data_IF_381558245294
#
_entry.id   IF_381558245294
#
_cell.length_a   1.000
_cell.length_b   1.000
_cell.length_c   1.000
_cell.angle_alpha   90.00
_cell.angle_beta   90.00
_cell.angle_gamma   90.00
#
_symmetry.space_group_name_H-M   'P 1'
#
loop_
_entity.id
_entity.type
_entity.pdbx_description
1 polymer ?
#
# COMPACT_ATOMS: atom_id res chain seq x y z
N UNK A 1 14.45 0.59 3.73
CA UNK A 1 14.31 1.66 3.66
C UNK A 1 13.11 2.31 3.44
N UNK A 2 12.36 3.48 3.90
CA UNK A 2 10.83 3.93 3.15
C UNK A 2 11.10 5.09 2.68
N UNK A 3 10.67 5.78 1.96
CA UNK A 3 10.84 6.64 1.50
C UNK A 3 8.85 6.90 1.52
N UNK A 4 8.96 8.56 1.70
CA UNK A 4 7.34 9.21 1.19
C UNK A 4 7.18 10.52 1.11
N UNK A 5 6.29 11.37 0.12
CA UNK A 5 5.97 12.76 0.14
C UNK A 5 4.96 12.74 -0.09
N UNK A 6 4.24 13.55 1.33
CA UNK A 6 2.99 14.24 1.72
C UNK A 6 3.08 15.16 0.38
N UNK A 7 1.37 15.27 0.19
CA UNK A 7 1.39 16.05 -1.18
C UNK A 7 -0.47 16.41 -0.93
N UNK A 8 -1.17 17.43 -1.66
CA UNK A 8 -2.03 18.09 -1.70
C UNK A 8 -2.50 18.35 -3.09
N UNK A 9 -3.42 17.96 -4.08
CA UNK A 9 -3.36 18.30 -6.10
C UNK A 9 -4.62 18.06 -5.96
N UNK A 10 -4.78 18.35 -7.07
CA UNK A 10 -5.99 18.65 -7.79
C UNK A 10 -7.10 17.30 -7.91
N UNK A 11 -6.36 16.23 -8.22
CA UNK A 11 -6.46 14.63 -8.29
C UNK A 11 -5.59 13.85 -7.65
N UNK A 12 -6.11 12.33 -7.43
CA UNK A 12 -5.30 11.43 -6.54
C UNK A 12 -4.12 10.96 -7.26
N UNK A 13 -3.91 11.54 -8.20
CA UNK A 13 -2.40 11.35 -9.23
C UNK A 13 -1.49 11.39 -8.80
N UNK A 14 -1.26 12.39 -7.58
CA UNK A 14 -0.47 13.50 -7.44
C UNK A 14 -0.31 14.99 -8.68
N UNK A 15 1.03 14.46 -9.10
CA UNK A 15 1.77 15.66 -9.48
C UNK A 15 1.51 14.95 -10.77
N UNK A 16 1.16 13.50 -11.30
CA UNK A 16 0.91 12.79 -12.15
C UNK A 16 -0.60 12.77 -13.19
N UNK A 17 0.03 13.05 -14.75
CA UNK A 17 -1.69 12.86 -14.70
C UNK A 17 -2.15 11.28 -14.99
N UNK A 18 -1.33 10.85 -14.72
CA UNK A 18 -1.25 8.90 -14.95
C UNK A 18 -1.21 8.56 -13.35
N UNK A 19 -2.20 7.75 -13.34
CA UNK A 19 -2.27 7.28 -11.88
C UNK A 19 -1.76 5.78 -11.42
N UNK A 20 -0.99 5.46 -12.48
CA UNK A 20 -0.09 4.18 -12.57
C UNK A 20 1.36 4.65 -12.19
N UNK A 21 1.76 5.76 -12.22
CA UNK A 21 3.19 6.21 -12.22
C UNK A 21 3.38 6.63 -10.76
N UNK A 22 2.79 7.42 -10.37
CA UNK A 22 2.99 7.93 -9.01
C UNK A 22 2.48 7.19 -7.67
N UNK A 23 3.94 7.35 -7.21
CA UNK A 23 4.67 6.32 -6.17
C UNK A 23 4.57 6.97 -4.93
N UNK A 24 3.86 7.53 -4.37
CA UNK A 24 4.16 8.66 -3.12
C UNK A 24 4.73 8.00 -1.55
N UNK A 25 4.55 6.95 -1.61
CA UNK A 25 5.56 6.37 -0.76
C UNK A 25 5.60 4.47 -1.30
N UNK A 26 6.91 4.46 -1.02
CA UNK A 26 7.99 2.96 -0.91
C UNK A 26 8.35 2.78 -0.18
N UNK A 27 8.69 1.13 0.13
CA UNK A 27 9.83 0.64 1.46
C UNK A 27 10.39 -0.36 0.76
N UNK A 28 11.30 -0.64 0.89
CA UNK A 28 12.34 -1.70 0.13
C UNK A 28 12.61 -2.56 1.45
N UNK A 29 13.21 -3.88 1.47
CA UNK A 29 14.23 -5.01 2.35
C UNK A 29 14.46 -6.02 1.54
N UNK A 30 15.48 -6.58 1.90
CA UNK A 30 16.35 -7.82 1.20
C UNK A 30 15.81 -8.64 2.02
N UNK A 31 15.86 -10.06 1.14
CA UNK A 31 15.38 -11.27 1.76
C UNK A 31 15.76 -12.03 1.00
N UNK A 32 16.70 -13.35 1.56
CA UNK A 32 17.48 -14.38 1.07
C UNK A 32 18.62 -13.47 0.54
N UNK A 33 19.06 -14.61 -0.58
CA UNK A 33 20.50 -13.91 -0.83
C UNK A 33 21.04 -12.83 -1.65
N UNK A 34 20.07 -12.65 -2.60
CA UNK A 34 20.10 -11.33 -3.64
C UNK A 34 18.48 -10.56 -3.84
N UNK A 35 17.55 -11.35 -3.19
CA UNK A 35 16.07 -11.07 -3.29
C UNK A 35 15.21 -9.54 -2.75
N UNK A 36 15.01 -9.00 -3.46
CA UNK A 36 14.46 -7.48 -2.94
C UNK A 36 13.17 -7.76 -2.50
N UNK A 37 12.28 -7.47 -1.67
CA UNK A 37 10.96 -6.78 -1.32
C UNK A 37 10.66 -5.62 -1.52
N UNK A 38 9.77 -5.05 -1.90
CA UNK A 38 8.95 -3.76 -1.89
C UNK A 38 7.48 -3.86 -1.43
N UNK A 39 7.26 -2.34 -1.09
CA UNK A 39 5.73 -2.09 -1.12
C UNK A 39 5.71 -0.65 -1.55
N UNK A 40 4.36 -0.58 -1.91
CA UNK A 40 4.65 0.55 -2.47
C UNK A 40 2.68 1.47 -2.00
N UNK A 41 2.44 2.56 -1.72
CA UNK A 41 1.01 3.22 -1.99
C UNK A 41 0.59 3.55 -3.14
N UNK A 42 -0.60 3.19 -3.37
CA UNK A 42 -1.09 3.83 -4.71
C UNK A 42 -2.94 4.33 -4.16
N UNK A 43 -2.53 5.75 -4.17
CA UNK A 43 -3.62 7.04 -3.47
C UNK A 43 -4.67 6.63 -4.03
N UNK A 44 -5.75 6.64 -3.54
CA UNK A 44 -7.13 7.34 -3.81
C UNK A 44 -7.45 8.29 -3.27
N UNK A 45 -6.85 9.24 -3.00
CA UNK A 45 -7.60 10.73 -2.58
C UNK A 45 -6.30 11.93 -3.08
N UNK A 46 -6.77 12.87 -3.19
CA UNK A 46 -6.10 13.97 -3.71
C UNK A 46 -5.26 14.63 -2.65
N UNK A 47 -5.44 14.59 -1.15
CA UNK A 47 -4.94 15.38 -0.23
C UNK A 47 -4.35 13.81 0.72
N UNK A 48 -3.02 13.92 1.02
CA UNK A 48 -2.25 13.30 1.75
C UNK A 48 -1.12 13.35 2.38
N UNK A 49 -1.31 12.95 3.83
CA UNK A 49 -0.05 13.17 4.50
C UNK A 49 0.40 11.92 5.01
N UNK A 50 1.49 12.32 5.07
CA UNK A 50 2.88 10.45 5.68
C UNK A 50 4.10 11.32 6.14
N UNK A 51 3.77 10.44 7.78
CA UNK A 51 5.05 10.76 8.34
C UNK A 51 5.94 9.20 8.58
N UNK A 52 7.14 9.01 8.06
CA UNK A 52 7.94 8.32 8.05
C UNK A 52 8.58 8.18 9.32
N UNK A 53 8.95 7.06 10.48
CA UNK A 53 9.58 6.73 11.33
C UNK A 53 10.12 5.88 11.46
N UNK A 54 11.39 5.34 12.08
CA UNK A 54 12.12 4.15 12.10
C UNK A 54 11.45 3.16 11.87
N UNK A 55 11.37 2.20 11.11
CA UNK A 55 10.41 0.79 10.87
C UNK A 55 9.04 1.54 10.47
N UNK A 56 8.33 2.59 10.09
CA UNK A 56 7.25 2.96 10.47
C UNK A 56 6.76 3.66 9.08
N UNK A 57 5.61 3.50 8.83
CA UNK A 57 4.68 4.59 7.59
C UNK A 57 3.49 4.78 8.18
N UNK A 58 3.03 5.94 8.36
CA UNK A 58 1.90 6.49 8.84
C UNK A 58 1.50 7.57 7.25
N UNK A 59 0.01 6.82 6.93
CA UNK A 59 -0.70 7.81 6.13
C UNK A 59 -1.95 8.00 6.69
N UNK A 60 -2.39 9.33 6.17
CA UNK A 60 -3.75 9.92 6.31
C UNK A 60 -4.11 10.63 5.29
N UNK A 61 -5.44 10.78 5.09
CA UNK A 61 -6.23 11.29 4.43
C UNK A 61 -6.85 12.10 5.24
N UNK A 62 -6.62 13.29 5.14
CA UNK A 62 -7.28 14.79 5.74
C UNK A 62 -8.91 15.17 5.21
N UNK A 63 -9.05 14.95 4.17
CA UNK A 63 -10.39 15.24 3.05
C UNK A 63 -10.54 13.97 3.55
N UNK A 64 -10.41 12.67 3.33
CA UNK A 64 -11.11 11.11 3.23
C UNK A 64 -12.27 11.19 3.93
N UNK A 65 -12.86 10.36 3.59
CA UNK A 65 -14.48 9.78 4.31
C UNK A 65 -14.22 8.54 4.47
N UNK A 66 -15.96 7.74 5.07
CA UNK A 66 -16.10 6.58 4.74
C UNK A 66 -15.61 5.36 3.46
N UNK A 67 -15.75 6.36 2.59
CA UNK A 67 -15.76 6.09 1.57
C UNK A 67 -14.25 5.65 0.78
N UNK A 68 -13.06 6.08 1.64
CA UNK A 68 -11.46 6.10 1.47
C UNK A 68 -11.44 5.07 1.29
N UNK A 69 -10.14 4.80 0.89
CA UNK A 69 -9.67 3.18 0.77
C UNK A 69 -7.99 3.17 1.13
N UNK A 70 -7.30 2.07 1.38
CA UNK A 70 -6.09 2.49 1.58
C UNK A 70 -5.43 1.30 0.66
N UNK A 71 -5.17 1.44 -0.56
CA UNK A 71 -4.41 0.37 -1.36
C UNK A 71 -2.80 0.67 -1.45
N UNK A 72 -2.40 -0.66 -1.46
CA UNK A 72 -0.48 -1.33 -0.86
C UNK A 72 -0.70 -2.36 -2.08
N UNK A 73 0.69 -1.76 -3.04
CA UNK A 73 1.18 -3.26 -3.80
C UNK A 73 2.36 -3.48 -3.40
N UNK A 74 2.24 -4.84 -3.18
CA UNK A 74 4.02 -5.59 -2.81
C UNK A 74 3.87 -6.25 -4.00
N UNK A 75 5.51 -6.52 -3.90
CA UNK A 75 6.09 -7.50 -4.77
C UNK A 75 5.81 -8.92 -4.10
N UNK A 76 5.70 -9.73 -5.64
CA UNK A 76 5.37 -11.36 -5.34
C UNK A 76 6.58 -12.33 -4.92
N UNK A 77 6.89 -12.76 -4.51
CA UNK A 77 7.71 -14.22 -4.00
C UNK A 77 7.51 -15.00 -4.77
N UNK A 78 8.29 -16.00 -5.28
CA UNK A 78 8.43 -17.58 -5.69
C UNK A 78 8.37 -18.46 -4.32
N UNK A 79 9.03 -18.00 -3.07
CA UNK A 79 8.92 -18.74 -1.96
C UNK A 79 7.51 -18.93 -1.07
N UNK A 80 6.61 -17.45 -0.96
CA UNK A 80 5.72 -17.87 -1.11
C UNK A 80 4.53 -17.14 -1.74
N UNK A 81 4.06 -18.25 -3.01
CA UNK A 81 3.51 -17.54 -3.78
C UNK A 81 1.60 -17.20 -3.61
N UNK A 82 1.38 -18.00 -2.67
CA UNK A 82 -0.41 -17.44 -1.98
C UNK A 82 -0.16 -16.58 -1.05
N UNK A 83 -0.41 -14.66 -1.13
CA UNK A 83 -0.72 -14.41 -0.43
C UNK A 83 -2.11 -13.91 0.33
N UNK A 84 -2.28 -13.92 1.51
CA UNK A 84 -3.81 -13.90 1.78
C UNK A 84 -3.87 -12.62 2.72
N UNK A 85 -2.76 -12.09 3.57
CA UNK A 85 -2.43 -11.37 4.38
C UNK A 85 -1.26 -11.01 4.42
N UNK A 86 -1.10 -9.61 5.51
CA UNK A 86 0.42 -8.93 5.94
C UNK A 86 1.55 -10.21 6.02
N UNK A 87 1.13 -11.18 7.15
CA UNK A 87 1.59 -12.39 7.05
C UNK A 87 2.75 -12.92 6.55
N UNK A 88 1.80 -12.90 5.39
CA UNK A 88 2.46 -13.41 4.52
C UNK A 88 3.57 -13.13 2.94
N UNK A 89 3.50 -11.47 3.38
CA UNK A 89 4.94 -11.01 2.86
C UNK A 89 6.26 -11.22 3.24
N UNK A 90 7.00 -12.18 2.05
CA UNK A 90 8.21 -12.50 2.62
C UNK A 90 9.78 -11.26 2.99
N UNK A 91 9.92 -12.02 3.99
CA UNK A 91 11.62 -11.66 4.45
C UNK A 91 11.02 -10.56 5.16
N UNK A 92 9.45 -9.83 5.85
CA UNK A 92 9.28 -8.90 6.66
C UNK A 92 8.66 -9.58 7.52
N UNK A 93 8.04 -8.83 8.36
CA UNK A 93 7.20 -8.54 9.29
C UNK A 93 6.37 -7.36 9.11
N UNK A 94 4.98 -7.01 9.08
CA UNK A 94 4.43 -5.84 8.39
C UNK A 94 3.24 -6.46 9.44
N UNK A 95 2.96 -5.45 10.33
CA UNK A 95 1.66 -4.94 11.08
C UNK A 95 1.37 -3.94 10.60
N UNK A 96 -0.28 -3.71 10.66
CA UNK A 96 -1.22 -2.71 10.68
C UNK A 96 -1.75 -2.62 11.30
N UNK A 97 -2.03 -0.52 12.16
CA UNK A 97 -3.30 -0.63 12.91
C UNK A 97 -3.46 0.74 12.17
N UNK A 98 -4.49 1.98 13.23
CA UNK A 98 -4.89 3.14 12.71
C UNK A 98 -6.46 2.82 12.94
N UNK A 99 -7.48 4.27 11.97
CA UNK A 99 -8.69 3.83 12.23
C UNK A 99 -9.76 3.01 10.85
N UNK A 100 -8.46 2.85 9.75
CA UNK A 100 -9.00 1.62 8.95
C UNK A 100 -9.22 0.17 9.27
N UNK A 101 -9.96 -0.33 8.38
CA UNK A 101 -10.34 -2.09 9.11
C UNK A 101 -8.48 -2.77 8.72
N UNK A 102 -8.27 -3.41 9.74
CA UNK A 102 -6.90 -3.98 9.82
C UNK A 102 -6.55 -5.42 8.41
N UNK A 103 -7.91 -6.14 8.14
CA UNK A 103 -7.64 -6.84 7.08
C UNK A 103 -8.21 -6.86 5.63
N UNK A 104 -6.80 -6.33 5.21
CA UNK A 104 -7.04 -5.84 3.41
C UNK A 104 -8.03 -7.03 3.16
N UNK A 105 -8.51 -6.79 1.79
CA UNK A 105 -8.96 -7.69 0.25
C UNK A 105 -7.77 -7.93 -0.09
N UNK A 106 -7.23 -8.96 -0.16
CA UNK A 106 -6.01 -9.09 -1.24
C UNK A 106 -6.57 -9.39 -2.47
N UNK A 107 -5.88 -9.21 -3.36
CA UNK A 107 -5.76 -9.33 -4.99
C UNK A 107 -4.37 -9.85 -5.49
N UNK A 108 -4.11 -10.79 -6.35
CA UNK A 108 -2.99 -11.20 -7.40
C UNK A 108 -3.28 -10.15 -8.08
N UNK A 109 -2.35 -9.61 -8.78
CA UNK A 109 -2.44 -8.67 -10.54
C UNK A 109 -1.32 -9.28 -11.07
N UNK A 110 -1.50 -10.38 -11.69
CA UNK A 110 -0.39 -11.27 -12.51
C UNK A 110 -0.90 -11.59 -13.71
N UNK A 111 0.53 -11.38 -14.97
CA UNK A 111 0.13 -11.97 -16.22
C UNK A 111 -0.74 -12.75 -16.79
N UNK A 112 -0.17 -13.68 -16.51
CA UNK A 112 -0.63 -15.11 -16.63
C UNK A 112 -1.72 -16.01 -15.57
N UNK A 113 -2.29 -14.65 -14.90
CA UNK A 113 -3.49 -15.23 -13.28
C UNK A 113 -3.32 -14.44 -12.58
N UNK A 114 -4.72 -14.84 -11.59
CA UNK A 114 -4.99 -13.47 -10.44
C UNK A 114 -6.31 -13.10 -11.26
N UNK A 115 -7.01 -12.33 -10.07
CA UNK A 115 -7.58 -11.45 -10.73
C UNK A 115 -8.12 -9.90 -10.72
N UNK A 116 -6.68 -9.68 -10.71
CA UNK A 116 -6.53 -8.11 -11.09
C UNK A 116 -5.11 -8.18 -12.31
N UNK A 117 -5.53 -6.73 -12.91
CA UNK A 117 -4.23 -6.83 -13.64
C UNK A 117 -3.38 -6.48 -13.80
N UNK A 118 -2.23 -6.64 -14.01
CA UNK A 118 -0.70 -5.98 -14.23
C UNK A 118 0.10 -4.79 -14.49
N UNK A 119 0.07 -3.32 -14.06
CA UNK A 119 0.47 -2.30 -14.06
C UNK A 119 2.37 -2.26 -14.77
N UNK A 120 1.90 -1.44 -16.59
CA UNK A 120 3.39 -1.46 -16.90
C UNK A 120 3.94 -3.27 -17.06
N UNK A 121 3.03 -4.18 -17.01
CA UNK A 121 3.73 -5.98 -17.05
C UNK A 121 4.23 -6.34 -15.71
N UNK A 122 4.18 -5.53 -14.35
CA UNK A 122 4.38 -5.94 -13.25
C UNK A 122 3.25 -6.88 -12.63
N UNK A 123 4.01 -7.79 -12.24
CA UNK A 123 3.35 -8.49 -10.84
C UNK A 123 3.41 -8.00 -9.72
N UNK A 124 2.06 -8.10 -8.87
CA UNK A 124 2.23 -7.78 -7.63
C UNK A 124 0.61 -7.97 -6.84
N UNK A 125 0.87 -7.95 -5.79
CA UNK A 125 -0.07 -7.98 -4.58
C UNK A 125 -0.78 -6.48 -4.60
N UNK A 126 -1.85 -6.65 -4.03
CA UNK A 126 -2.94 -5.85 -4.20
C UNK A 126 -2.96 -6.17 -2.59
N UNK A 127 -3.34 -4.84 -1.57
CA UNK A 127 -4.18 -5.07 -0.44
C UNK A 127 -4.46 -3.76 0.02
N UNK A 128 -5.89 -4.51 -0.05
CA UNK A 128 -6.86 -3.18 -0.22
C UNK A 128 -7.57 -2.91 1.40
N UNK A 129 -7.12 -1.83 1.90
CA UNK A 129 -7.49 -1.82 3.32
C UNK A 129 -9.39 -0.45 3.27
N UNK A 130 -10.44 -0.67 3.86
CA UNK A 130 -11.72 0.24 3.91
C UNK A 130 -11.65 0.56 5.24
N UNK A 131 -12.17 1.69 5.04
CA UNK A 131 -12.67 2.53 6.23
C UNK A 131 -13.70 1.99 6.64
N UNK A 132 -13.99 1.73 8.24
CA UNK A 132 -15.53 1.13 9.16
C UNK A 132 -16.57 1.67 8.51
N UNK A 133 -17.77 1.29 8.34
CA UNK A 133 -19.07 2.16 8.00
C UNK A 133 -19.12 3.16 9.05
N UNK A 134 -19.99 4.46 8.19
CA UNK A 134 -19.99 5.66 8.80
C UNK A 134 -19.08 5.81 9.29
N UNK A 135 -17.82 5.24 9.54
CA UNK A 135 -16.64 6.35 9.79
C UNK A 135 -16.71 7.84 10.07
N UNK A 136 -16.46 8.80 10.57
CA UNK A 136 -16.36 10.23 11.03
C UNK A 136 -15.03 10.52 11.23
N UNK A 137 -14.36 11.27 10.74
CA UNK A 137 -12.61 12.49 11.00
C UNK A 137 -12.04 12.03 9.64
N UNK A 138 -10.91 12.13 9.74
CA UNK A 138 -9.78 11.60 9.25
C UNK A 138 -9.26 10.04 8.69
N UNK A 139 -9.73 9.43 7.87
CA UNK A 139 -9.07 8.05 7.45
C UNK A 139 -7.36 7.68 7.99
N UNK A 140 -6.63 6.99 8.15
CA UNK A 140 -5.57 6.96 8.80
C UNK A 140 -5.42 5.40 8.66
N UNK A 141 -3.83 4.80 8.04
CA UNK A 141 -3.41 3.72 8.67
C UNK A 141 -2.10 3.43 8.92
N UNK A 142 -1.47 2.66 9.44
CA UNK A 142 0.19 3.06 10.08
C UNK A 142 0.06 1.12 9.68
N UNK A 143 1.77 1.34 8.98
CA UNK A 143 1.37 0.70 8.48
C UNK A 143 3.63 0.05 9.43
N UNK A 144 4.02 -1.05 10.15
CA UNK A 144 5.46 -1.36 10.76
C UNK A 144 6.32 -2.48 10.22
N UNK A 145 7.01 -2.58 10.05
CA UNK A 145 8.03 -3.00 9.43
C UNK A 145 9.11 -3.66 10.38
N UNK A 146 9.14 -5.16 10.75
CA UNK A 146 10.09 -5.48 11.77
C UNK A 146 11.23 -6.84 11.11
#
# INVERSE_FOLDING_TARGET
>A
MIGAQSYRTQSANGPSNNKAQFHPAVAHWAYGDDSIGWLSLRPTEAHVLMQVSPKKLKVTYPEGTSSSVFTFVASPSLAKRDVQSWADIQGISISVSGNANPVPKVTFAGRYGGSGSPIYDYNYWSLVHTMPAGFEGAPEIIIEFE
#
